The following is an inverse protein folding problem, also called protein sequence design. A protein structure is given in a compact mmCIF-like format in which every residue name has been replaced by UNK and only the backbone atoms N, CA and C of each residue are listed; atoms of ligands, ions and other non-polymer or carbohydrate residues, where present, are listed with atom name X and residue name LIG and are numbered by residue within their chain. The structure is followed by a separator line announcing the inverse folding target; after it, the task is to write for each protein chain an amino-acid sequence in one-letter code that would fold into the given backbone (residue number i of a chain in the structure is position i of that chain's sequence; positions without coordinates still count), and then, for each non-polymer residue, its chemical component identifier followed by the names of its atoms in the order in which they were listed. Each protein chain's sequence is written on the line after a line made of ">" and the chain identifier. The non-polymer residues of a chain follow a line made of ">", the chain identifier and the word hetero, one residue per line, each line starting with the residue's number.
data_IF_482016474960
#
_entry.id   IF_482016474960
#
_cell.length_a   1.000
_cell.length_b   1.000
_cell.length_c   1.000
_cell.angle_alpha   90.00
_cell.angle_beta   90.00
_cell.angle_gamma   90.00
#
_symmetry.space_group_name_H-M   'P 1'
#
loop_
_entity.id
_entity.type
_entity.pdbx_description
1 polymer ?
#
# COMPACT_ATOMS: atom_id res chain seq x y z
N UNK A 1 -7.71 -5.34 12.42
CA UNK A 1 -8.46 -6.35 11.55
C UNK A 1 -7.99 -6.01 10.01
N UNK A 2 -7.95 -4.77 9.56
CA UNK A 2 -6.93 -4.73 8.45
C UNK A 2 -5.59 -4.21 8.46
N UNK A 3 -5.07 -3.84 9.30
CA UNK A 3 -3.39 -4.12 9.51
C UNK A 3 -3.12 -5.50 9.94
N UNK A 4 -3.29 -6.56 10.20
CA UNK A 4 -3.42 -7.79 10.24
C UNK A 4 -3.26 -8.58 8.65
N UNK A 5 -4.00 -7.87 7.85
CA UNK A 5 -4.14 -8.05 6.35
C UNK A 5 -3.45 -7.67 5.44
N UNK A 6 -2.71 -6.24 6.01
CA UNK A 6 -1.31 -5.72 5.14
C UNK A 6 -0.65 -6.54 5.62
N UNK A 7 -0.21 -7.47 6.81
CA UNK A 7 1.01 -8.05 7.17
C UNK A 7 0.74 -9.07 6.35
N UNK A 8 -0.33 -9.93 6.16
CA UNK A 8 0.05 -11.40 5.48
C UNK A 8 0.17 -11.06 4.08
N UNK A 9 -0.10 -10.46 3.14
CA UNK A 9 0.10 -9.51 2.06
C UNK A 9 1.66 -9.52 1.52
N UNK A 10 2.38 -8.87 2.38
CA UNK A 10 3.85 -7.91 2.52
C UNK A 10 4.89 -9.57 3.10
N UNK A 11 4.07 -10.44 3.58
CA UNK A 11 4.61 -11.67 4.44
C UNK A 11 4.91 -13.39 3.47
N UNK A 12 4.15 -13.49 2.51
CA UNK A 12 3.69 -14.47 1.88
C UNK A 12 4.45 -16.20 2.41
N UNK A 13 3.32 -16.66 2.83
CA UNK A 13 4.43 -18.16 3.73
C UNK A 13 4.03 -19.24 2.62
N UNK A 14 4.52 -19.62 1.61
CA UNK A 14 3.50 -20.87 0.68
C UNK A 14 3.65 -21.65 1.43
N UNK A 15 2.09 -22.41 1.33
CA UNK A 15 1.73 -23.48 1.58
C UNK A 15 1.42 -24.16 0.12
N UNK A 16 2.23 -25.44 -0.29
CA UNK A 16 1.79 -25.43 -1.59
C UNK A 16 0.29 -25.99 -2.20
N UNK A 17 -0.70 -25.94 -1.71
CA UNK A 17 -1.94 -26.15 -1.71
C UNK A 17 -3.17 -25.49 -1.89
N UNK A 18 -2.87 -23.81 -1.52
CA UNK A 18 -3.40 -22.81 -1.53
C UNK A 18 -3.43 -21.83 -2.64
N UNK A 19 -4.36 -21.88 -3.11
CA UNK A 19 -4.89 -20.51 -4.28
C UNK A 19 -4.97 -19.49 -2.84
N UNK A 20 -4.33 -18.68 -3.40
CA UNK A 20 -4.27 -17.38 -2.15
C UNK A 20 -4.10 -17.66 -0.64
N UNK A 21 -3.59 -17.23 0.54
CA UNK A 21 -3.37 -17.17 1.82
C UNK A 21 -4.21 -15.90 2.09
N UNK A 22 -5.36 -14.99 1.44
CA UNK A 22 -5.97 -14.22 1.50
C UNK A 22 -7.73 -14.87 1.41
N UNK A 23 -8.51 -14.46 2.14
CA UNK A 23 -10.06 -14.38 1.72
C UNK A 23 -10.10 -14.08 0.70
N UNK A 24 -11.27 -14.00 -0.16
CA UNK A 24 -12.38 -13.12 -0.85
C UNK A 24 -12.57 -11.51 -0.20
N UNK A 25 -12.95 -11.83 1.27
CA UNK A 25 -13.19 -10.83 2.27
C UNK A 25 -11.80 -10.18 2.49
N UNK A 26 -11.05 -10.94 2.27
CA UNK A 26 -9.60 -9.76 2.70
C UNK A 26 -9.18 -9.52 1.64
N UNK A 27 -8.97 -10.00 0.53
CA UNK A 27 -8.98 -9.56 -0.89
C UNK A 27 -9.96 -8.30 -1.26
N UNK A 28 -10.80 -8.26 -1.30
CA UNK A 28 -11.86 -6.72 -1.58
C UNK A 28 -11.43 -5.77 -0.44
N UNK A 29 -11.45 -6.04 1.22
CA UNK A 29 -10.90 -4.94 1.68
C UNK A 29 -9.61 -4.53 2.18
N UNK A 30 -8.54 -5.07 1.24
CA UNK A 30 -7.09 -4.46 0.72
C UNK A 30 -7.39 -3.44 -0.55
N UNK A 31 -7.80 -4.23 -1.10
CA UNK A 31 -8.18 -3.46 -3.12
C UNK A 31 -9.44 -1.90 -2.70
N UNK A 32 -10.54 -2.65 -1.69
CA UNK A 32 -11.06 -1.07 -0.94
C UNK A 32 -10.30 0.43 -0.86
N UNK A 33 -9.52 -0.47 0.64
CA UNK A 33 -8.40 0.71 1.36
C UNK A 33 -7.70 0.89 -0.11
N UNK A 34 -6.92 0.37 -0.76
CA UNK A 34 -5.48 0.67 -1.49
C UNK A 34 -6.68 1.89 -2.33
N UNK A 35 -7.64 1.51 -3.58
CA UNK A 35 -8.50 2.18 -4.28
C UNK A 35 -8.70 3.84 -3.34
N UNK A 36 -8.98 3.87 -2.20
CA UNK A 36 -8.98 5.44 -1.29
C UNK A 36 -7.71 5.60 -0.99
N UNK A 37 -6.25 5.40 -1.23
CA UNK A 37 -5.32 5.80 -0.61
C UNK A 37 -4.49 6.33 -1.99
N UNK A 38 -4.56 5.33 -3.12
CA UNK A 38 -3.50 5.79 -4.56
C UNK A 38 -3.89 6.90 -5.43
N UNK A 39 -4.15 8.01 -4.36
CA UNK A 39 -4.17 9.11 -5.12
C UNK A 39 -2.92 9.08 -5.90
N UNK A 40 -2.66 10.37 -6.73
CA UNK A 40 -1.41 10.72 -7.73
C UNK A 40 -0.38 11.03 -6.74
N UNK A 41 -0.57 11.44 -5.46
CA UNK A 41 0.91 11.51 -4.49
C UNK A 41 1.33 10.31 -3.24
N UNK A 42 0.10 9.36 -3.34
CA UNK A 42 0.79 8.02 -2.50
C UNK A 42 2.07 7.43 -2.50
N UNK A 43 2.53 7.58 -3.55
CA UNK A 43 4.00 7.27 -3.63
C UNK A 43 4.97 8.04 -3.15
N UNK A 44 4.55 9.33 -3.28
CA UNK A 44 5.45 10.77 -2.51
C UNK A 44 5.48 10.59 -0.56
N UNK A 45 3.90 10.51 -0.66
CA UNK A 45 3.99 10.28 0.68
C UNK A 45 4.73 9.16 1.66
N UNK A 46 4.49 7.93 0.70
CA UNK A 46 5.17 6.58 1.43
C UNK A 46 6.90 6.83 1.28
N UNK A 47 7.73 7.43 -0.04
CA UNK A 47 8.67 7.71 -0.12
C UNK A 47 9.33 8.66 1.21
N UNK A 48 8.37 10.08 1.04
CA UNK A 48 9.04 10.84 2.10
C UNK A 48 9.02 10.03 3.51
N UNK A 49 7.81 9.90 3.89
CA UNK A 49 7.53 9.08 5.69
C UNK A 49 9.01 8.18 5.57
N UNK A 50 9.19 7.51 4.61
CA UNK A 50 10.26 6.32 4.56
C UNK A 50 11.83 6.91 4.93
N UNK A 51 12.09 8.16 4.01
CA UNK A 51 13.63 8.62 4.56
C UNK A 51 13.44 9.56 6.35
N UNK A 52 12.16 10.24 6.27
CA UNK A 52 11.75 10.69 8.04
C UNK A 52 12.44 9.99 8.59
N UNK A 53 12.36 8.37 8.68
CA UNK A 53 11.78 7.52 9.63
C UNK A 53 13.25 6.68 9.24
N UNK A 54 13.95 6.76 8.35
CA UNK A 54 15.42 5.91 8.21
C UNK A 54 16.06 6.75 6.87
N UNK A 55 17.03 7.98 7.13
CA UNK A 55 17.33 8.81 5.77
C UNK A 55 18.47 8.02 4.70
N UNK A 56 18.51 6.63 5.44
CA UNK A 56 19.37 5.74 4.91
C UNK A 56 19.24 5.74 3.68
N UNK A 57 17.43 5.54 3.77
CA UNK A 57 16.76 5.09 2.12
C UNK A 57 17.51 5.98 1.17
N UNK A 58 17.51 7.31 1.32
CA UNK A 58 18.00 8.24 0.22
C UNK A 58 19.24 8.04 -0.10
N UNK A 59 19.97 7.69 0.47
CA UNK A 59 21.35 7.38 0.14
C UNK A 59 21.38 6.02 -0.84
N UNK A 60 20.21 4.55 -0.27
CA UNK A 60 20.14 3.64 -1.48
C UNK A 60 19.64 4.01 -2.74
N UNK A 61 18.78 4.92 -2.70
CA UNK A 61 17.97 5.83 -3.87
C UNK A 61 18.94 6.28 -4.94
N UNK A 62 20.20 6.94 -4.29
CA UNK A 62 21.19 7.78 -4.47
C UNK A 62 20.67 9.03 -4.82
N UNK A 63 19.95 10.04 -4.24
CA UNK A 63 19.40 11.22 -3.83
C UNK A 63 20.68 11.95 -3.16
N UNK A 64 20.61 13.25 -3.76
CA UNK A 64 21.86 14.35 -3.05
C UNK A 64 21.85 14.67 -1.64
N UNK A 65 20.00 14.06 -0.87
CA UNK A 65 19.95 15.08 0.84
C UNK A 65 19.42 13.51 1.12
N UNK A 66 19.14 13.46 2.49
CA UNK A 66 18.62 12.78 2.92
C UNK A 66 17.84 13.02 3.96
N UNK A 67 17.18 14.60 3.98
CA UNK A 67 16.24 15.57 4.61
C UNK A 67 15.26 15.65 3.09
N UNK A 68 14.02 15.34 3.91
CA UNK A 68 12.54 15.77 2.70
C UNK A 68 12.97 17.01 2.88
N UNK A 69 12.66 17.86 1.64
CA UNK A 69 12.76 19.40 1.18
C UNK A 69 11.91 19.47 0.13
N UNK A 70 11.42 20.83 0.12
CA UNK A 70 10.82 20.89 -1.20
C UNK A 70 11.59 21.06 -2.52
N UNK A 71 12.76 20.79 -2.38
CA UNK A 71 13.73 20.56 -3.27
C UNK A 71 14.01 19.26 -3.91
N UNK A 72 13.95 18.47 -2.72
CA UNK A 72 13.63 16.96 -2.52
C UNK A 72 12.52 16.21 -3.50
N UNK A 73 11.66 16.79 -3.36
CA UNK A 73 10.37 16.22 -3.51
C UNK A 73 10.08 17.20 -5.49
N UNK A 74 11.21 18.04 -5.58
CA UNK A 74 10.22 18.64 -7.06
C UNK A 74 11.45 17.61 -8.00
N UNK A 75 12.69 16.91 -6.92
CA UNK A 75 13.53 15.83 -7.76
C UNK A 75 12.94 15.11 -8.90
N UNK A 76 13.32 15.19 -10.16
CA UNK A 76 12.99 13.65 -10.80
C UNK A 76 12.93 12.64 -10.54
N UNK A 77 14.29 12.61 -9.75
CA UNK A 77 14.99 11.14 -9.27
C UNK A 77 13.67 10.54 -8.46
N UNK A 78 13.60 11.54 -7.81
CA UNK A 78 12.66 11.46 -6.29
C UNK A 78 11.33 11.05 -6.97
N UNK A 79 10.50 11.87 -8.06
CA UNK A 79 9.61 11.50 -8.19
C UNK A 79 9.64 10.34 -8.84
N UNK A 80 9.81 9.53 -10.05
CA UNK A 80 10.41 8.53 -10.55
C UNK A 80 10.35 7.23 -9.49
N UNK A 81 11.36 7.46 -8.19
CA UNK A 81 11.07 6.55 -7.61
C UNK A 81 10.11 6.28 -6.31
N UNK A 82 9.18 7.43 -6.29
CA UNK A 82 8.02 7.29 -5.92
C UNK A 82 6.92 6.89 -6.43
N UNK A 83 6.86 6.68 -7.83
CA UNK A 83 6.13 6.10 -8.85
C UNK A 83 6.15 4.74 -8.96
N UNK A 84 7.33 4.19 -8.87
CA UNK A 84 7.60 3.21 -8.77
C UNK A 84 7.36 2.32 -7.66
N UNK A 85 7.39 2.63 -6.59
CA UNK A 85 6.69 2.35 -5.49
C UNK A 85 5.33 1.91 -5.52
N UNK A 86 4.79 3.38 -6.20
CA UNK A 86 3.32 3.43 -6.10
C UNK A 86 2.82 2.05 -7.56
N UNK A 87 3.21 2.28 -8.60
CA UNK A 87 3.04 1.04 -9.37
C UNK A 87 3.62 -0.41 -8.98
N UNK A 88 4.16 -0.52 -8.37
CA UNK A 88 4.59 -1.93 -7.62
C UNK A 88 3.01 -2.44 -6.94
N UNK A 89 3.18 -1.47 -5.40
CA UNK A 89 1.72 -1.07 -5.02
C UNK A 89 0.76 -1.63 -5.92
N UNK A 90 0.19 -0.69 -6.64
CA UNK A 90 -1.04 -0.97 -7.78
C UNK A 90 -1.02 -2.34 -8.73
N UNK A 91 0.40 -2.89 -9.07
CA UNK A 91 0.21 -4.40 -9.55
C UNK A 91 0.17 -5.44 -8.16
N UNK A 92 0.68 -5.19 -7.23
CA UNK A 92 0.48 -6.41 -6.30
C UNK A 92 -0.87 -6.63 -5.74
N UNK A 93 -1.78 -4.76 -5.51
CA UNK A 93 -2.98 -5.04 -5.20
C UNK A 93 -3.86 -5.79 -6.09
N UNK A 94 -3.64 -5.10 -7.67
CA UNK A 94 -4.50 -5.82 -8.67
C UNK A 94 -4.31 -7.03 -8.91
N UNK A 95 -3.26 -7.78 -8.58
CA UNK A 95 -2.86 -9.03 -9.01
C UNK A 95 -3.94 -9.88 -8.14
N UNK A 96 -4.18 -9.50 -6.82
CA UNK A 96 -4.65 -10.31 -5.99
C UNK A 96 -6.03 -10.85 -6.13
N UNK A 97 -6.31 -12.26 -5.73
CA UNK A 97 -7.56 -13.28 -6.45
C UNK A 97 -7.12 -13.89 -7.78
N UNK A 98 -6.16 -13.22 -8.44
CA UNK A 98 -5.85 -13.84 -9.61
C UNK A 98 -4.96 -15.06 -9.46
N UNK A 99 -5.71 -16.39 -10.60
CA UNK A 99 -4.77 -17.44 -10.09
C UNK A 99 -3.53 -17.86 -11.55
N UNK A 100 -2.52 -18.38 -10.95
CA UNK A 100 -2.24 -18.63 -9.52
C UNK A 100 -1.34 -17.38 -9.28
N UNK A 101 -1.34 -17.38 -7.71
CA UNK A 101 -0.24 -15.79 -6.87
C UNK A 101 1.12 -15.73 -7.64
N UNK A 102 1.11 -16.51 -8.85
CA UNK A 102 2.80 -16.32 -9.71
C UNK A 102 3.42 -15.03 -10.09
N UNK A 103 2.51 -14.65 -10.53
CA UNK A 103 2.62 -13.22 -10.38
C UNK A 103 3.15 -12.27 -9.17
N UNK A 104 2.93 -12.06 -8.48
CA UNK A 104 3.62 -11.49 -7.41
C UNK A 104 5.03 -12.37 -6.39
N UNK A 105 4.73 -13.62 -6.34
CA UNK A 105 6.23 -14.31 -6.28
C UNK A 105 7.19 -13.88 -7.08
N UNK A 106 7.01 -13.92 -8.73
CA UNK A 106 7.82 -13.63 -9.62
C UNK A 106 8.42 -12.05 -9.51
N UNK A 107 7.28 -11.23 -9.56
CA UNK A 107 7.59 -9.42 -9.06
C UNK A 107 8.58 -9.57 -8.22
N UNK A 108 8.08 -9.86 -7.00
CA UNK A 108 8.78 -10.08 -5.59
C UNK A 108 10.31 -10.29 -5.43
N UNK A 109 10.26 -12.02 -6.33
CA UNK A 109 11.76 -12.07 -6.61
C UNK A 109 12.39 -11.56 -7.39
N UNK A 110 11.97 -11.20 -8.57
CA UNK A 110 12.81 -10.26 -9.79
C UNK A 110 13.09 -9.01 -8.45
N UNK A 111 12.21 -7.81 -7.77
CA UNK A 111 12.50 -6.74 -7.17
C UNK A 111 13.71 -7.59 -5.97
N UNK A 112 13.57 -8.64 -5.77
CA UNK A 112 14.70 -9.06 -4.34
C UNK A 112 15.84 -9.35 -4.97
N UNK A 113 16.10 -9.86 -6.03
CA UNK A 113 17.14 -9.50 -7.13
C UNK A 113 17.87 -8.53 -7.52
N UNK A 114 17.20 -7.49 -7.63
CA UNK A 114 17.95 -5.91 -7.82
C UNK A 114 18.04 -5.44 -6.86
N UNK A 115 17.57 -5.72 -5.75
CA UNK A 115 18.03 -5.71 -4.44
C UNK A 115 19.34 -5.97 -4.18
N UNK A 116 19.75 -6.98 -4.17
CA UNK A 116 20.81 -7.49 -3.82
C UNK A 116 21.86 -7.33 -4.46
N UNK A 117 21.70 -7.02 -5.80
CA UNK A 117 22.87 -6.90 -6.65
C UNK A 117 22.79 -5.56 -6.72
N UNK A 118 22.12 -4.74 -6.28
CA UNK A 118 22.70 -3.27 -6.03
C UNK A 118 23.64 -2.79 -4.18
N UNK A 119 24.06 -4.20 -3.89
CA UNK A 119 24.18 -3.80 -2.61
C UNK A 119 23.03 -3.11 -1.29
N UNK A 120 21.85 -2.83 -1.73
CA UNK A 120 20.89 -1.94 -1.12
C UNK A 120 20.20 -3.64 -0.37
N UNK A 121 20.81 -3.86 0.50
CA UNK A 121 20.46 -5.75 1.44
C UNK A 121 19.31 -4.68 2.26
N UNK A 122 18.02 -5.00 1.91
CA UNK A 122 17.56 -4.77 2.66
C UNK A 122 17.43 -6.06 3.69
N UNK A 123 17.83 -5.71 4.34
CA UNK A 123 17.69 -6.95 5.49
C UNK A 123 16.11 -6.76 6.33
N UNK A 124 15.55 -7.24 7.23
CA UNK A 124 14.70 -7.55 7.41
C UNK A 124 13.93 -6.27 8.47
N UNK A 125 14.90 -5.49 8.85
CA UNK A 125 14.67 -4.19 8.97
C UNK A 125 14.09 -3.38 8.39
N UNK A 126 14.96 -2.92 7.37
CA UNK A 126 14.58 -2.09 5.79
C UNK A 126 13.55 -2.65 5.08
N UNK A 127 13.16 -3.36 5.43
CA UNK A 127 11.45 -3.97 5.14
C UNK A 127 10.82 -3.83 6.03
N UNK A 128 10.81 -4.11 7.22
CA UNK A 128 9.76 -3.44 7.98
C UNK A 128 9.78 -2.02 8.52
N UNK A 129 10.64 -1.01 8.20
CA UNK A 129 10.60 -0.25 8.49
C UNK A 129 9.35 0.39 6.64
N UNK A 130 9.90 0.29 5.06
CA UNK A 130 9.25 0.51 4.51
C UNK A 130 7.78 -0.08 4.54
N UNK A 131 7.44 -1.53 4.95
CA UNK A 131 5.79 -1.77 5.52
C UNK A 131 5.38 -0.86 6.55
N UNK A 132 5.88 -0.44 7.63
CA UNK A 132 5.56 0.11 8.46
C UNK A 132 4.70 1.99 7.80
N UNK A 133 5.77 2.30 7.05
CA UNK A 133 5.07 3.36 5.92
C UNK A 133 4.40 3.50 5.68
N UNK A 134 4.35 2.34 4.17
CA UNK A 134 3.45 2.21 3.15
C UNK A 134 1.91 1.94 4.35
N UNK A 135 1.68 0.84 5.48
CA UNK A 135 0.69 0.97 6.47
C UNK A 135 0.11 2.26 6.64
N UNK A 136 1.12 2.73 7.60
CA UNK A 136 0.61 4.42 8.17
C UNK A 136 0.02 5.42 7.04
N UNK A 137 0.89 5.53 5.66
CA UNK A 137 0.52 6.25 4.83
C UNK A 137 -1.12 6.07 3.98
N UNK A 138 -1.06 4.34 3.80
CA UNK A 138 -2.49 3.96 3.13
C UNK A 138 -3.14 3.98 4.33
N UNK A 139 -3.29 3.59 5.37
CA UNK A 139 -4.28 4.30 6.48
C UNK A 139 -4.81 5.32 6.56
N UNK A 140 -4.00 6.42 6.28
CA UNK A 140 -4.25 7.73 6.77
C UNK A 140 -5.38 8.32 5.75
N UNK A 141 -5.42 7.73 4.56
CA UNK A 141 -6.31 7.75 3.31
C UNK A 141 -7.81 8.22 4.33
N UNK A 142 -8.19 8.83 4.15
CA UNK A 142 -10.10 9.09 4.58
C UNK A 142 -11.30 7.96 4.17
N UNK A 143 -11.94 7.88 5.25
CA UNK A 143 -12.84 6.65 4.38
C UNK A 143 -14.01 7.78 4.23
N UNK A 144 -14.40 7.36 2.86
CA UNK A 144 -14.85 8.03 2.17
C UNK A 144 -16.29 7.77 2.75
N UNK A 145 -17.25 9.33 3.28
CA UNK A 145 -18.50 9.07 3.73
C UNK A 145 -19.36 8.24 3.00
N UNK A 146 -19.89 7.31 3.59
CA UNK A 146 -20.80 6.59 2.86
C UNK A 146 -22.10 7.28 2.27
N UNK A 147 -22.11 7.84 1.16
CA UNK A 147 -23.53 8.55 0.51
C UNK A 147 -24.69 7.93 0.69
N UNK A 148 -24.44 6.67 0.65
CA UNK A 148 -25.53 5.55 1.46
C UNK A 148 -25.92 5.44 2.36
N UNK A 149 -26.75 6.41 3.02
CA UNK A 149 -27.29 5.77 4.37
C UNK A 149 -28.42 6.62 4.64
N UNK A 150 -29.54 6.81 3.89
CA UNK A 150 -31.11 6.99 4.34
C UNK A 150 -31.85 7.02 3.24
N UNK A 151 -31.79 5.96 2.50
CA UNK A 151 -33.63 5.50 1.86
C UNK A 151 -34.07 4.76 1.94
N UNK A 152 -34.95 4.39 3.50
CA UNK A 152 -36.28 3.95 2.90
C UNK A 152 -37.18 3.60 4.46
N UNK A 153 -38.33 4.79 4.19
CA UNK A 153 -39.71 3.89 4.99
C UNK A 153 -39.58 3.74 6.36
N UNK A 154 -40.43 4.47 7.44
CA UNK A 154 -41.33 3.52 8.34
C UNK A 154 -42.07 5.67 8.47
N UNK A 155 -43.22 5.69 8.50
CA UNK A 155 -44.59 5.42 8.23
C UNK A 155 -45.74 6.32 8.08
N UNK A 156 -46.42 6.38 7.08
CA UNK A 156 -47.96 6.67 6.78
C UNK A 156 -48.14 6.52 8.21
N UNK A 157 -48.68 7.16 9.16
CA UNK A 157 -49.96 6.87 9.50
C UNK A 157 -50.70 8.13 10.05
N UNK A 158 -52.21 8.09 9.05
CA UNK A 158 -53.27 9.19 9.08
C UNK A 158 -53.39 9.26 10.22
N UNK A 159 -54.59 10.10 10.45
CA UNK A 159 -55.67 10.41 11.42
C UNK A 159 -55.38 10.88 13.19
N UNK A 160 -55.48 11.36 13.80
CA UNK A 160 -56.61 12.89 13.69
C UNK A 160 -56.87 13.30 15.61
N UNK A 161 -56.63 14.73 15.75
CA UNK A 161 -57.64 14.92 16.62
C UNK A 161 -56.91 15.09 17.92
N UNK A 162 -56.80 16.30 18.72
CA UNK A 162 -57.49 16.86 19.47
C UNK A 162 -56.75 18.61 19.67
#
# INVERSE_FOLDING_TARGET
>A
MIGYLMHKLLFCGADPGNSSELSEQEINAVKEVWARARTGDIGVKILSALIEKKPAFAVYYGFKTTVVSADLLAEKSFLLQAHRIQDFLETAVSSLGLSPDDVIHRMSYRIGQVHYYKGVNFGADNWLVFKKATIEQVMAAPKKASIFRNGSNKEFNLMEVS
#
